data_IF_561248444543
#
_entry.id   IF_561248444543
#
_cell.length_a   1.000
_cell.length_b   1.000
_cell.length_c   1.000
_cell.angle_alpha   90.00
_cell.angle_beta   90.00
_cell.angle_gamma   90.00
#
_symmetry.space_group_name_H-M   'P 1'
#
loop_
_entity.id
_entity.type
_entity.pdbx_description
1 polymer ?
#
# COMPACT_ATOMS: atom_id res chain seq x y z
N UNK A 1 -63.33 -3.90 34.67
CA UNK A 1 -63.00 -3.24 34.13
C UNK A 1 -61.57 -3.47 34.39
N UNK A 2 -60.49 -4.04 33.48
CA UNK A 2 -59.41 -4.35 32.71
C UNK A 2 -59.09 -3.60 31.51
N UNK A 3 -57.83 -2.61 32.35
CA UNK A 3 -56.87 -1.41 31.31
C UNK A 3 -56.06 -2.33 30.91
N UNK A 4 -55.44 -2.80 29.42
CA UNK A 4 -54.56 -2.87 29.35
C UNK A 4 -53.48 -2.06 28.37
N UNK A 5 -52.45 -2.25 29.00
CA UNK A 5 -50.95 -1.25 28.79
C UNK A 5 -50.74 -2.12 27.80
N UNK A 6 -51.04 -1.80 26.28
CA UNK A 6 -50.14 -1.48 24.89
C UNK A 6 -48.72 -0.69 25.07
N UNK A 7 -47.54 -1.28 25.24
CA UNK A 7 -46.34 -1.05 25.28
C UNK A 7 -45.66 -1.04 24.15
N UNK A 8 -45.43 0.41 23.26
CA UNK A 8 -44.85 0.30 21.63
C UNK A 8 -43.32 -0.14 21.86
N UNK A 9 -43.17 -1.27 20.94
CA UNK A 9 -41.86 -1.74 20.38
C UNK A 9 -41.63 -0.62 19.25
N UNK A 10 -40.94 0.54 19.32
CA UNK A 10 -40.40 2.06 18.23
C UNK A 10 -39.23 2.06 18.66
N UNK A 11 -38.29 1.60 18.90
CA UNK A 11 -36.70 2.37 18.61
C UNK A 11 -35.32 1.37 18.47
N UNK A 12 -35.44 0.37 17.79
CA UNK A 12 -34.22 -0.31 17.55
C UNK A 12 -33.76 0.18 16.19
N UNK A 13 -34.74 0.20 15.34
CA UNK A 13 -34.40 0.95 13.63
C UNK A 13 -33.27 1.46 13.29
N UNK A 14 -34.11 2.92 14.55
CA UNK A 14 -32.93 4.39 13.64
C UNK A 14 -31.33 4.29 14.03
N UNK A 15 -30.85 3.67 15.24
CA UNK A 15 -29.93 3.13 15.45
C UNK A 15 -29.13 2.15 14.48
N UNK A 16 -29.09 1.81 13.63
CA UNK A 16 -28.56 0.62 12.83
C UNK A 16 -28.45 1.29 11.38
N UNK A 17 -29.08 2.04 11.02
CA UNK A 17 -29.87 2.62 9.96
C UNK A 17 -28.25 3.94 9.67
N UNK A 18 -28.40 4.78 10.73
CA UNK A 18 -27.09 5.93 11.06
C UNK A 18 -25.40 5.66 10.82
N UNK A 19 -25.26 4.74 11.40
CA UNK A 19 -23.99 4.16 11.11
C UNK A 19 -23.28 3.57 9.91
N UNK A 20 -24.43 2.85 8.97
CA UNK A 20 -23.74 2.22 7.88
C UNK A 20 -23.68 3.66 7.02
N UNK A 21 -24.48 4.59 7.37
CA UNK A 21 -24.26 5.82 6.29
C UNK A 21 -23.04 6.47 6.45
N UNK A 22 -23.03 6.29 7.64
CA UNK A 22 -21.86 7.40 8.06
C UNK A 22 -20.53 6.82 7.68
N UNK A 23 -20.47 5.34 7.65
CA UNK A 23 -19.24 4.38 6.99
C UNK A 23 -19.43 4.40 5.19
N UNK A 24 -20.75 4.09 4.54
CA UNK A 24 -20.76 4.98 3.71
C UNK A 24 -20.06 5.87 2.73
N UNK A 25 -19.84 7.04 3.87
CA UNK A 25 -19.77 8.47 3.44
C UNK A 25 -18.44 9.00 3.65
N UNK A 26 -16.98 7.66 4.16
CA UNK A 26 -16.27 8.23 4.72
C UNK A 26 -15.01 8.47 3.40
N UNK A 27 -15.31 8.18 1.99
CA UNK A 27 -14.55 8.88 0.76
C UNK A 27 -15.40 9.71 0.13
N UNK A 28 -16.72 10.20 0.25
CA UNK A 28 -17.41 10.84 -0.58
C UNK A 28 -16.99 11.82 -1.00
N UNK A 29 -15.70 12.41 -0.79
CA UNK A 29 -14.99 13.61 -1.50
C UNK A 29 -13.58 13.26 -1.86
N UNK A 30 -13.41 11.58 -1.81
CA UNK A 30 -12.21 11.65 -2.19
C UNK A 30 -12.61 11.36 -4.12
N UNK A 31 -11.47 12.09 -4.69
CA UNK A 31 -11.19 12.11 -5.77
C UNK A 31 -10.12 11.21 -6.36
N UNK A 32 -10.00 10.19 -7.45
CA UNK A 32 -9.37 9.46 -7.72
C UNK A 32 -8.62 10.16 -8.69
N UNK A 33 -7.86 10.45 -9.25
CA UNK A 33 -6.69 11.50 -10.00
C UNK A 33 -5.58 10.49 -10.62
N UNK A 34 -5.40 10.45 -12.08
CA UNK A 34 -4.49 10.14 -12.95
C UNK A 34 -3.40 11.49 -13.39
N UNK A 35 -2.08 10.59 -13.14
CA UNK A 35 -0.98 11.53 -13.44
C UNK A 35 -0.62 10.71 -14.39
N UNK A 36 -0.02 11.13 -15.63
CA UNK A 36 0.25 10.43 -16.56
C UNK A 36 2.21 10.64 -16.43
N UNK A 37 2.72 9.19 -16.60
CA UNK A 37 4.05 9.38 -16.44
C UNK A 37 4.79 9.44 -18.08
N UNK A 38 4.91 7.99 -18.79
CA UNK A 38 5.48 7.76 -19.79
C UNK A 38 4.71 6.84 -20.68
N UNK A 39 4.58 6.98 -21.59
CA UNK A 39 4.23 6.27 -22.66
C UNK A 39 2.28 6.32 -21.98
N UNK A 40 1.51 5.35 -21.91
CA UNK A 40 0.71 4.58 -21.57
C UNK A 40 0.96 4.37 -20.19
N UNK A 41 1.51 4.78 -19.15
CA UNK A 41 1.66 4.37 -17.72
C UNK A 41 1.37 5.49 -17.12
N UNK A 42 0.91 5.50 -16.24
CA UNK A 42 -0.14 6.56 -15.23
C UNK A 42 -0.19 5.72 -13.77
N UNK A 43 0.27 6.77 -12.90
CA UNK A 43 -0.18 6.52 -11.68
C UNK A 43 -0.90 7.24 -10.93
N UNK A 44 -1.87 6.74 -10.26
CA UNK A 44 -3.62 6.90 -9.76
C UNK A 44 -3.43 7.26 -8.24
N UNK A 45 -3.89 8.32 -7.68
CA UNK A 45 -4.20 8.64 -6.35
C UNK A 45 -5.56 8.85 -6.17
N UNK A 46 -6.02 8.14 -4.75
CA UNK A 46 -7.00 8.33 -3.82
C UNK A 46 -7.18 8.46 -2.24
N UNK A 47 -7.44 7.93 -1.78
CA UNK A 47 -7.52 7.59 -0.15
C UNK A 47 -6.71 6.22 0.15
N UNK A 48 -6.25 5.30 -0.81
CA UNK A 48 -5.58 4.62 0.14
C UNK A 48 -3.87 4.80 -0.61
N UNK A 49 -3.09 3.19 -0.60
CA UNK A 49 -2.09 3.20 -1.61
C UNK A 49 -2.02 4.40 -3.10
N UNK A 50 -1.20 4.05 -3.40
CA UNK A 50 -0.69 4.46 -4.67
C UNK A 50 -1.49 3.42 -5.80
N UNK A 51 -1.73 3.85 -7.02
CA UNK A 51 -2.05 2.42 -7.71
C UNK A 51 -1.03 3.01 -9.00
N UNK A 52 -1.02 2.33 -10.16
CA UNK A 52 -0.59 2.55 -11.42
C UNK A 52 -1.21 1.56 -12.25
N UNK A 53 -1.70 2.21 -13.51
CA UNK A 53 -2.55 1.81 -14.21
C UNK A 53 -1.21 1.99 -15.62
N UNK A 54 -1.30 0.80 -16.85
CA UNK A 54 -1.10 0.62 -18.44
C UNK A 54 -2.25 0.61 -18.62
N UNK A 55 -2.78 2.27 -19.97
CA UNK A 55 -4.21 2.14 -20.34
C UNK A 55 -3.77 1.56 -21.92
N UNK A 56 -4.53 0.62 -22.23
CA UNK A 56 -3.87 0.38 -24.00
C UNK A 56 -5.70 0.37 -24.25
N UNK A 57 -5.87 0.28 -25.76
CA UNK A 57 -7.33 0.70 -26.65
C UNK A 57 -7.65 -1.31 -26.41
N UNK A 58 -6.73 -2.07 -25.64
CA UNK A 58 -7.31 -4.12 -25.99
C UNK A 58 -7.75 -4.04 -24.22
N UNK A 59 -7.10 -3.61 -23.13
CA UNK A 59 -7.49 -3.29 -22.08
C UNK A 59 -6.72 -2.73 -21.28
N UNK A 60 -6.73 -2.87 -19.86
CA UNK A 60 -6.29 -1.96 -18.76
C UNK A 60 -5.74 -2.72 -18.03
N UNK A 61 -4.58 -2.43 -17.50
CA UNK A 61 -3.84 -3.25 -16.17
C UNK A 61 -3.92 -2.06 -15.19
N UNK A 62 -4.10 -2.37 -13.93
CA UNK A 62 -4.49 -1.98 -12.68
C UNK A 62 -3.13 -2.68 -11.51
N UNK A 63 -2.24 -1.48 -10.97
CA UNK A 63 -1.54 -2.18 -10.11
C UNK A 63 -2.54 -1.51 -8.77
N UNK A 64 -2.08 -2.16 -8.03
CA UNK A 64 -3.46 -2.41 -6.42
C UNK A 64 -4.85 -1.69 -6.85
N UNK A 65 -5.64 -1.63 -5.96
CA UNK A 65 -7.21 -1.36 -6.18
C UNK A 65 -7.39 -0.73 -5.05
N UNK A 66 -7.19 -0.06 -3.72
CA UNK A 66 -7.26 0.53 -2.44
C UNK A 66 -8.27 -0.06 -2.19
N UNK A 67 -9.76 0.72 -1.84
CA UNK A 67 -10.65 -0.09 -1.05
C UNK A 67 -11.72 -0.17 -1.80
N UNK A 68 -13.11 -0.97 -1.45
CA UNK A 68 -14.03 -1.24 -2.13
C UNK A 68 -15.28 0.16 -2.58
N UNK A 69 -15.43 0.80 -1.59
CA UNK A 69 -15.92 1.90 -1.69
C UNK A 69 -15.38 3.00 -2.61
N UNK A 70 -14.22 2.80 -2.91
CA UNK A 70 -13.23 3.63 -4.10
C UNK A 70 -13.40 2.79 -5.51
N UNK A 71 -14.18 1.56 -5.63
CA UNK A 71 -14.23 1.32 -6.65
C UNK A 71 -14.75 1.89 -8.22
N UNK A 72 -15.84 2.19 -7.94
CA UNK A 72 -16.73 3.15 -8.93
C UNK A 72 -15.77 4.65 -9.63
N UNK A 73 -15.28 4.88 -8.68
CA UNK A 73 -14.49 6.33 -8.58
C UNK A 73 -12.89 5.80 -9.51
N UNK A 74 -12.48 5.01 -8.82
CA UNK A 74 -11.30 4.14 -9.68
C UNK A 74 -12.28 3.57 -11.36
N UNK A 75 -12.99 2.84 -11.37
CA UNK A 75 -13.28 2.82 -12.76
C UNK A 75 -13.51 3.97 -13.71
N UNK A 76 -14.36 4.97 -13.12
CA UNK A 76 -14.52 6.57 -13.70
C UNK A 76 -13.25 6.82 -14.17
N UNK A 77 -12.42 6.99 -13.41
CA UNK A 77 -11.08 7.83 -13.94
C UNK A 77 -9.71 6.68 -14.87
N UNK A 78 -10.14 5.26 -14.54
CA UNK A 78 -9.32 4.16 -15.70
C UNK A 78 -10.48 4.14 -17.46
N UNK A 79 -11.46 4.99 -17.08
CA UNK A 79 -12.38 5.14 -18.46
C UNK A 79 -12.14 6.30 -19.15
N UNK A 80 -11.41 7.26 -18.29
CA UNK A 80 -11.14 8.60 -18.97
C UNK A 80 -9.29 8.18 -19.41
N UNK A 81 -9.17 7.28 -19.30
CA UNK A 81 -7.43 6.67 -19.91
C UNK A 81 -7.61 5.84 -20.70
N UNK A 82 -8.67 4.87 -20.71
CA UNK A 82 -8.85 3.95 -22.18
C UNK A 82 -10.59 3.21 -22.15
N UNK A 83 -11.45 3.30 -23.00
CA UNK A 83 -12.33 2.22 -23.01
C UNK A 83 -12.43 1.28 -22.98
N UNK A 84 -11.24 0.56 -22.60
CA UNK A 84 -10.89 -0.91 -22.41
C UNK A 84 -11.93 -1.46 -21.03
N UNK A 85 -11.99 -2.93 -20.88
CA UNK A 85 -11.88 -2.96 -19.41
C UNK A 85 -10.64 -3.40 -19.03
N UNK A 86 -10.81 -3.44 -17.46
CA UNK A 86 -9.61 -4.05 -16.76
C UNK A 86 -9.99 -6.11 -16.72
N UNK A 87 -8.03 -5.96 -17.53
CA UNK A 87 -8.04 -6.83 -17.91
C UNK A 87 -6.96 -7.98 -16.83
N UNK A 88 -6.21 -7.10 -16.13
CA UNK A 88 -5.26 -7.66 -15.26
C UNK A 88 -5.15 -6.54 -14.53
N UNK A 89 -5.32 -7.02 -12.76
CA UNK A 89 -4.60 -6.29 -11.59
C UNK A 89 -3.81 -7.64 -10.59
N UNK A 90 -2.66 -6.75 -10.66
CA UNK A 90 -1.23 -7.14 -9.71
C UNK A 90 -1.73 -6.21 -8.27
N UNK A 91 -1.39 -6.62 -7.27
CA UNK A 91 -1.12 -6.64 -5.89
C UNK A 91 0.53 -6.46 -5.63
N UNK A 92 0.60 -5.19 -5.12
CA UNK A 92 2.28 -5.26 -4.51
C UNK A 92 2.29 -5.97 -2.67
N UNK A 93 1.25 -6.03 -2.19
CA UNK A 93 1.44 -6.79 -0.83
C UNK A 93 -0.19 -7.23 -0.19
N UNK A 94 -0.87 -7.36 0.80
CA UNK A 94 -1.81 -8.65 1.51
C UNK A 94 -3.09 -7.01 2.09
N UNK A 95 -2.29 -5.65 2.61
CA UNK A 95 -2.82 -4.92 2.99
C UNK A 95 -3.99 -4.14 2.29
N UNK A 96 -5.63 -4.16 3.35
CA UNK A 96 -6.33 -3.44 2.96
C UNK A 96 -6.60 -2.63 2.23
N UNK A 97 -5.65 -1.20 2.35
CA UNK A 97 -5.71 -0.17 1.12
C UNK A 97 -5.10 -0.41 -0.18
N UNK A 98 -4.38 -1.64 -0.42
CA UNK A 98 -4.03 -2.13 -1.45
C UNK A 98 -4.71 -3.44 -2.52
N UNK A 99 -5.32 -3.96 -1.51
CA UNK A 99 -6.28 -5.49 -2.03
C UNK A 99 -7.84 -5.29 -1.98
N UNK A 100 -8.56 -3.82 -0.93
CA UNK A 100 -9.96 -4.14 -0.52
C UNK A 100 -10.68 -3.70 -1.75
N UNK A 101 -10.24 -3.17 -2.85
CA UNK A 101 -11.22 -2.75 -4.44
C UNK A 101 -11.29 -4.54 -4.49
N UNK A 102 -10.06 -5.30 -5.16
CA UNK A 102 -9.96 -6.42 -5.28
C UNK A 102 -11.42 -7.37 -6.05
N UNK A 103 -12.10 -7.47 -5.44
CA UNK A 103 -13.60 -7.99 -5.69
C UNK A 103 -14.42 -7.52 -6.20
N UNK A 104 -14.60 -5.90 -6.23
CA UNK A 104 -15.15 -4.98 -6.77
C UNK A 104 -14.49 -4.58 -8.31
N UNK A 105 -13.18 -4.45 -8.04
CA UNK A 105 -12.58 -4.14 -9.91
C UNK A 105 -12.50 -5.13 -10.43
N UNK A 106 -12.23 -6.13 -9.93
CA UNK A 106 -11.57 -7.82 -11.01
C UNK A 106 -12.55 -8.88 -11.58
N UNK A 107 -13.89 -8.31 -11.50
CA UNK A 107 -14.58 -9.51 -11.78
C UNK A 107 -14.30 -10.47 -12.49
N UNK A 108 -13.68 -9.72 -13.60
CA UNK A 108 -13.43 -10.37 -15.01
C UNK A 108 -11.86 -10.36 -15.35
N UNK A 109 -11.16 -9.70 -14.35
CA UNK A 109 -9.82 -9.72 -14.24
C UNK A 109 -9.02 -10.78 -13.35
N UNK A 110 -7.99 -11.50 -14.48
CA UNK A 110 -6.93 -11.76 -13.50
C UNK A 110 -6.19 -11.16 -12.68
N UNK A 111 -6.22 -12.12 -11.64
CA UNK A 111 -5.42 -11.33 -10.07
C UNK A 111 -4.26 -11.89 -9.91
N UNK A 112 -3.03 -10.89 -10.05
CA UNK A 112 -1.65 -11.70 -9.49
C UNK A 112 -1.27 -10.81 -8.69
N UNK A 113 -0.27 -12.15 -7.80
CA UNK A 113 0.35 -11.50 -6.77
C UNK A 113 1.22 -12.79 -6.08
N UNK A 114 1.90 -12.00 -5.05
CA UNK A 114 2.82 -12.85 -4.69
C UNK A 114 2.15 -13.99 -4.12
N UNK A 115 2.71 -15.40 -3.69
CA UNK A 115 1.94 -16.42 -3.06
C UNK A 115 1.57 -16.68 -1.40
N UNK A 116 2.48 -15.67 -0.92
CA UNK A 116 1.94 -15.33 0.81
C UNK A 116 0.93 -14.13 0.46
N UNK A 117 0.56 -13.26 0.03
CA UNK A 117 -0.44 -11.99 -0.48
C UNK A 117 -1.76 -13.47 -0.41
N UNK A 118 -2.34 -14.46 -1.26
CA UNK A 118 -3.30 -15.47 -1.33
C UNK A 118 -3.27 -15.97 -0.37
N UNK A 119 -1.92 -16.43 0.42
CA UNK A 119 -2.56 -17.85 2.06
C UNK A 119 -2.91 -16.29 2.58
N UNK A 120 -2.49 -15.00 2.85
CA UNK A 120 -3.19 -14.63 4.24
C UNK A 120 -4.11 -13.80 4.06
N UNK A 121 -4.58 -13.64 2.48
CA UNK A 121 -6.29 -12.64 2.37
C UNK A 121 -6.90 -13.96 2.48
N UNK A 122 -6.91 -15.52 2.14
CA UNK A 122 -7.65 -16.54 2.36
C UNK A 122 -7.48 -16.68 3.87
N UNK A 123 -6.41 -16.36 4.61
CA UNK A 123 -6.83 -16.75 5.98
C UNK A 123 -7.73 -15.67 6.65
N UNK A 124 -7.84 -14.51 5.75
CA UNK A 124 -8.71 -13.75 6.99
C UNK A 124 -10.12 -13.60 6.47
N UNK A 125 -10.87 -13.86 7.10
CA UNK A 125 -12.20 -14.66 7.51
C UNK A 125 -13.21 -13.28 6.48
N UNK A 126 -13.01 -11.93 6.87
CA UNK A 126 -13.64 -10.74 6.25
C UNK A 126 -13.16 -10.06 4.91
N UNK A 127 -12.11 -10.94 4.36
CA UNK A 127 -11.81 -10.77 2.98
C UNK A 127 -12.49 -12.09 2.02
N UNK A 128 -13.01 -10.90 0.63
CA UNK A 128 -14.10 -10.95 -0.07
C UNK A 128 -13.54 -12.25 -0.79
N UNK A 129 -13.44 -13.64 -1.15
CA UNK A 129 -13.12 -14.56 -1.65
C UNK A 129 -12.86 -14.51 -3.28
N UNK A 130 -13.95 -13.37 -3.46
CA UNK A 130 -13.92 -13.51 -5.36
C UNK A 130 -12.53 -12.07 -5.30
N UNK A 131 -12.01 -11.53 -4.45
CA UNK A 131 -10.63 -10.55 -4.40
C UNK A 131 -9.56 -11.62 -4.87
N UNK A 132 -9.76 -12.80 -4.43
CA UNK A 132 -8.40 -13.71 -4.01
C UNK A 132 -7.60 -13.43 -5.22
N UNK A 133 -6.16 -13.60 -5.31
CA UNK A 133 -5.56 -13.76 -6.29
C UNK A 133 -5.54 -15.10 -6.96
N UNK A 134 -5.91 -15.42 -8.66
CA UNK A 134 -6.02 -16.29 -9.22
C UNK A 134 -4.67 -16.55 -9.70
N UNK A 135 -3.70 -16.02 -10.22
CA UNK A 135 -2.07 -16.11 -10.16
C UNK A 135 -1.47 -15.63 -9.58
N UNK A 136 -0.57 -16.52 -8.84
CA UNK A 136 0.35 -16.46 -7.84
C UNK A 136 2.08 -16.83 -8.23
N UNK A 137 2.71 -15.63 -8.33
CA UNK A 137 4.69 -15.55 -8.60
C UNK A 137 5.64 -15.83 -6.69
N UNK A 138 6.30 -16.83 -7.34
CA UNK A 138 7.02 -16.99 -5.99
C UNK A 138 8.73 -16.08 -6.80
N UNK A 139 8.58 -16.28 -7.77
CA UNK A 139 10.33 -15.45 -8.79
C UNK A 139 9.79 -14.31 -9.33
N UNK A 140 11.15 -13.50 -9.83
CA UNK A 140 11.11 -13.04 -10.86
C UNK A 140 10.47 -13.23 -12.00
N UNK A 141 9.60 -12.57 -12.56
CA UNK A 141 8.56 -13.20 -13.81
C UNK A 141 8.08 -11.73 -14.09
N UNK A 142 8.56 -12.01 -15.71
CA UNK A 142 8.03 -10.98 -16.87
C UNK A 142 6.92 -11.66 -17.52
N UNK A 143 5.81 -9.97 -17.75
CA UNK A 143 4.83 -9.73 -18.20
C UNK A 143 4.81 -9.30 -19.61
N UNK A 144 3.61 -9.32 -20.19
CA UNK A 144 3.78 -8.36 -21.20
C UNK A 144 2.25 -7.40 -21.63
N UNK A 145 2.14 -6.92 -21.17
CA UNK A 145 0.39 -6.25 -21.30
C UNK A 145 0.25 -5.09 -22.76
N UNK A 146 -0.01 -5.36 -23.56
CA UNK A 146 -0.29 -4.86 -24.71
C UNK A 146 0.87 -3.97 -25.53
N UNK A 147 2.11 -4.42 -25.07
CA UNK A 147 3.42 -3.55 -25.60
C UNK A 147 4.10 -3.36 -24.69
N UNK A 148 3.69 -3.10 -23.28
CA UNK A 148 4.35 -2.59 -22.00
C UNK A 148 5.01 -4.23 -21.27
N UNK A 149 6.13 -4.43 -21.35
CA UNK A 149 6.47 -5.01 -20.22
C UNK A 149 6.99 -5.02 -18.99
N UNK A 150 6.38 -5.72 -17.94
CA UNK A 150 6.55 -5.32 -16.72
C UNK A 150 7.31 -6.77 -16.42
N UNK A 151 8.08 -6.72 -15.25
CA UNK A 151 8.94 -7.24 -14.56
C UNK A 151 8.49 -7.50 -13.32
N UNK A 152 7.67 -8.52 -12.68
CA UNK A 152 7.20 -9.04 -11.45
C UNK A 152 8.57 -9.06 -10.11
N UNK A 153 9.00 -8.66 -9.47
CA UNK A 153 9.70 -9.12 -8.67
C UNK A 153 9.28 -9.54 -7.14
N UNK A 154 9.44 -10.36 -6.88
CA UNK A 154 9.47 -10.75 -5.17
C UNK A 154 10.43 -10.30 -4.56
N UNK A 155 10.30 -9.54 -3.15
CA UNK A 155 11.22 -9.06 -2.37
C UNK A 155 11.52 -9.76 -0.76
N UNK A 156 12.78 -10.21 -0.84
CA UNK A 156 13.01 -10.63 0.41
C UNK A 156 11.81 -10.24 1.63
N UNK A 157 11.32 -10.48 2.52
CA UNK A 157 10.31 -9.87 3.38
C UNK A 157 10.56 -8.44 4.16
N UNK A 158 9.94 -7.68 4.13
CA UNK A 158 10.83 -6.50 4.39
C UNK A 158 9.35 -5.82 5.10
N UNK A 159 8.50 -5.22 4.16
CA UNK A 159 7.19 -4.63 4.57
C UNK A 159 6.38 -5.43 5.05
N UNK A 160 6.01 -6.45 4.06
CA UNK A 160 5.24 -8.16 4.93
C UNK A 160 6.28 -8.88 3.86
N UNK A 161 6.12 -10.42 4.28
CA UNK A 161 6.35 -11.18 3.48
C UNK A 161 5.77 -11.80 2.15
N UNK A 162 5.28 -10.73 1.53
CA UNK A 162 4.45 -10.94 0.05
C UNK A 162 4.65 -10.05 -0.62
N UNK A 163 5.62 -8.69 -0.54
CA UNK A 163 5.94 -7.53 -1.15
C UNK A 163 6.72 -7.34 -2.94
N UNK A 164 6.16 -7.08 -3.55
CA UNK A 164 6.34 -6.86 -5.15
C UNK A 164 6.70 -5.62 -5.63
N UNK A 165 7.53 -5.85 -6.21
CA UNK A 165 7.99 -4.40 -7.28
C UNK A 165 8.02 -4.93 -8.31
N UNK A 166 7.07 -4.01 -8.88
CA UNK A 166 6.52 -3.87 -10.54
C UNK A 166 7.77 -3.25 -10.86
N UNK A 167 8.53 -3.46 -11.69
CA UNK A 167 9.61 -2.32 -13.13
C UNK A 167 8.76 -2.29 -14.42
N UNK A 168 8.80 -1.66 -14.85
CA UNK A 168 8.30 -0.79 -16.06
C UNK A 168 10.35 -0.46 -17.11
N UNK A 169 10.47 -1.33 -17.47
CA UNK A 169 11.94 -1.35 -18.32
C UNK A 169 12.01 0.05 -18.78
N UNK A 170 11.78 -0.45 -20.13
CA UNK A 170 11.33 0.64 -21.21
C UNK A 170 10.65 1.72 -20.76
N UNK A 171 9.92 2.47 -19.72
CA UNK A 171 9.77 3.44 -19.52
C UNK A 171 10.10 4.22 -18.52
N UNK A 172 11.48 3.24 -17.81
CA UNK A 172 12.52 3.82 -16.44
C UNK A 172 11.01 4.21 -15.23
N UNK A 173 10.75 3.25 -15.13
CA UNK A 173 9.60 3.47 -13.85
C UNK A 173 9.77 2.01 -12.97
N UNK A 174 9.61 2.40 -11.45
CA UNK A 174 8.96 1.08 -10.39
C UNK A 174 8.22 1.61 -10.01
N UNK A 175 7.19 0.75 -9.58
CA UNK A 175 6.21 0.87 -8.60
C UNK A 175 7.05 -0.09 -7.30
N UNK A 176 7.06 0.45 -6.03
CA UNK A 176 7.75 0.08 -4.92
C UNK A 176 6.40 -0.63 -4.04
N UNK A 177 4.84 -0.38 -4.32
CA UNK A 177 3.81 -0.71 -3.07
C UNK A 177 4.58 0.02 -1.83
N UNK A 178 4.32 -0.20 -0.65
CA UNK A 178 4.82 0.28 0.38
C UNK A 178 6.19 -0.12 1.45
N UNK A 179 6.99 -0.58 0.14
CA UNK A 179 8.77 -0.52 0.41
C UNK A 179 9.03 0.79 0.03
N UNK A 180 7.97 2.19 -0.08
CA UNK A 180 8.26 3.78 -0.17
C UNK A 180 7.27 4.10 0.69
N UNK A 181 7.86 5.12 1.36
CA UNK A 181 6.69 5.72 1.98
C UNK A 181 6.95 7.38 1.99
N UNK A 182 7.05 8.35 0.64
CA UNK A 182 7.77 9.01 0.28
C UNK A 182 7.17 10.17 1.73
N UNK A 183 8.49 10.77 2.21
CA UNK A 183 8.53 11.57 3.09
C UNK A 183 8.17 11.03 4.45
N UNK A 184 7.91 10.00 4.92
CA UNK A 184 7.06 9.67 5.75
C UNK A 184 7.89 8.98 6.55
N UNK A 185 7.41 7.80 8.00
CA UNK A 185 8.29 6.79 8.29
C UNK A 185 7.38 5.67 8.05
N UNK A 186 8.39 4.72 7.46
CA UNK A 186 7.11 3.46 6.85
C UNK A 186 6.91 2.71 8.21
N UNK A 187 5.44 2.05 7.74
CA UNK A 187 4.91 0.50 8.41
C UNK A 187 5.74 -0.38 8.23
N UNK A 188 6.61 -0.87 8.99
CA UNK A 188 6.92 -2.49 9.55
C UNK A 188 6.16 -3.52 9.44
N UNK A 189 5.28 -4.17 9.09
CA UNK A 189 4.09 -5.03 9.78
C UNK A 189 5.20 -6.54 10.26
N UNK A 190 5.61 -6.73 11.15
CA UNK A 190 6.50 -7.34 12.05
C UNK A 190 5.64 -8.63 12.07
N UNK A 191 4.29 -8.07 12.37
CA UNK A 191 3.09 -9.47 12.52
C UNK A 191 3.01 -10.34 11.45
N UNK A 192 3.30 -9.55 10.23
CA UNK A 192 3.23 -10.70 8.95
C UNK A 192 4.16 -10.26 7.57
N UNK A 193 5.53 -10.57 8.83
CA UNK A 193 6.65 -11.38 8.10
C UNK A 193 7.64 -9.89 8.19
N UNK A 194 6.96 -8.75 8.27
CA UNK A 194 8.03 -7.35 7.87
C UNK A 194 9.16 -7.36 8.82
N UNK A 195 10.53 -7.10 8.18
CA UNK A 195 11.58 -6.86 9.09
C UNK A 195 12.45 -5.60 8.37
N UNK A 196 12.82 -4.69 9.35
CA UNK A 196 13.19 -3.52 9.34
C UNK A 196 14.86 -3.45 8.51
N UNK A 197 15.70 -4.52 9.23
CA UNK A 197 16.78 -4.57 8.41
C UNK A 197 16.60 -4.97 6.92
N UNK A 198 16.49 -5.60 6.63
CA UNK A 198 15.50 -6.25 5.17
C UNK A 198 15.15 -5.15 4.31
N UNK A 199 14.22 -4.48 5.13
CA UNK A 199 13.38 -3.08 4.44
C UNK A 199 14.64 -2.16 4.44
N UNK A 200 15.66 -1.73 4.78
CA UNK A 200 16.71 -0.93 4.60
C UNK A 200 17.52 -1.78 3.30
N UNK A 201 17.81 -3.08 3.19
CA UNK A 201 18.31 -3.76 2.41
C UNK A 201 17.48 -3.65 0.79
N UNK A 202 16.42 -3.46 1.05
CA UNK A 202 15.72 -3.75 -0.56
C UNK A 202 15.53 -2.32 -0.83
N UNK A 203 15.47 -1.02 0.08
CA UNK A 203 15.71 -0.03 -0.62
C UNK A 203 17.27 0.46 -1.00
N UNK A 204 17.73 0.07 -0.57
CA UNK A 204 19.63 -0.04 -1.22
C UNK A 204 19.69 -0.90 -2.39
N UNK A 205 18.71 -2.30 -2.43
CA UNK A 205 18.73 -2.82 -3.55
C UNK A 205 18.40 -2.01 -4.53
N UNK A 206 17.11 -1.45 -4.58
CA UNK A 206 16.35 -0.80 -5.80
C UNK A 206 16.78 1.03 -5.76
N UNK A 207 17.76 1.42 -5.01
CA UNK A 207 18.70 2.50 -5.39
C UNK A 207 19.82 2.00 -6.50
N UNK A 208 20.63 1.05 -6.24
CA UNK A 208 21.53 0.13 -7.25
C UNK A 208 21.20 0.07 -8.36
N UNK A 209 19.75 0.02 -8.67
CA UNK A 209 18.90 -0.63 -10.05
C UNK A 209 18.47 0.39 -10.94
N UNK A 210 18.40 1.62 -10.24
CA UNK A 210 17.25 2.76 -10.40
C UNK A 210 18.84 3.83 -11.52
N UNK A 211 18.21 5.06 -11.86
CA UNK A 211 19.08 5.92 -12.66
C UNK A 211 18.22 7.19 -11.67
N UNK A 212 18.86 8.52 -12.39
CA UNK A 212 18.20 9.50 -11.50
C UNK A 212 16.98 10.40 -12.13
N UNK A 213 16.84 9.44 -13.70
CA UNK A 213 15.85 10.03 -14.43
C UNK A 213 14.36 8.63 -14.29
N UNK A 214 15.22 8.05 -13.10
CA UNK A 214 14.17 6.87 -12.99
C UNK A 214 12.99 7.49 -12.37
N UNK A 215 10.98 7.38 -12.28
CA UNK A 215 9.97 7.53 -11.57
C UNK A 215 9.88 6.51 -10.67
N UNK A 216 9.59 7.35 -9.26
CA UNK A 216 9.56 5.64 -8.61
C UNK A 216 7.90 6.01 -8.25
N UNK A 217 7.19 5.49 -7.93
CA UNK A 217 6.35 5.46 -7.42
C UNK A 217 5.65 4.55 -6.15
N UNK A 218 5.97 5.48 -5.25
CA UNK A 218 5.67 5.11 -3.33
C UNK A 218 4.47 4.48 -3.20
N UNK A 219 3.66 3.30 -2.57
CA UNK A 219 2.99 3.12 -1.90
C UNK A 219 2.58 4.27 -0.93
N UNK A 220 2.58 5.18 -0.48
CA UNK A 220 2.14 6.18 -0.01
C UNK A 220 3.43 7.67 -0.13
N UNK A 221 2.04 8.45 -0.73
CA UNK A 221 3.09 9.82 -0.99
C UNK A 221 3.00 10.28 -2.25
N UNK A 222 3.93 11.37 -2.76
CA UNK A 222 4.29 11.79 -4.28
C UNK A 222 4.96 10.82 -4.60
N UNK A 223 4.69 11.26 -6.19
CA UNK A 223 5.71 10.59 -7.11
C UNK A 223 7.06 11.13 -6.91
N UNK A 224 8.28 10.19 -6.75
CA UNK A 224 9.34 10.51 -6.44
C UNK A 224 10.36 9.89 -7.60
N UNK A 225 11.85 10.05 -7.27
CA UNK A 225 13.12 9.89 -7.84
C UNK A 225 14.20 8.88 -7.17
N UNK A 226 14.85 8.62 -7.46
CA UNK A 226 16.18 7.76 -6.65
C UNK A 226 16.70 9.14 -5.18
N UNK A 227 16.68 10.37 -5.67
CA UNK A 227 16.75 11.05 -4.62
C UNK A 227 15.85 11.39 -3.51
N UNK A 228 15.01 11.21 -3.71
CA UNK A 228 13.37 10.58 -2.99
C UNK A 228 14.10 10.00 -1.82
N UNK A 229 14.53 8.24 -2.84
CA UNK A 229 14.48 6.97 -2.16
C UNK A 229 15.72 7.00 -1.12
N UNK A 230 17.00 7.82 -1.55
CA UNK A 230 17.76 7.80 -0.66
C UNK A 230 17.83 8.85 0.68
N UNK A 231 16.82 9.65 0.14
CA UNK A 231 16.35 10.38 1.74
C UNK A 231 15.75 9.56 2.63
N UNK A 232 14.71 9.08 2.46
CA UNK A 232 14.27 7.80 3.07
C UNK A 232 15.18 6.60 3.52
N UNK A 233 15.96 6.41 2.88
CA UNK A 233 17.36 5.21 3.26
C UNK A 233 18.16 5.98 4.62
N UNK A 234 18.65 7.22 4.04
CA UNK A 234 19.11 7.87 5.04
C UNK A 234 18.69 8.14 6.69
N UNK A 235 16.79 8.41 6.39
CA UNK A 235 16.41 8.57 7.65
C UNK A 235 16.28 7.50 8.62
N UNK A 236 15.80 5.94 7.71
CA UNK A 236 15.75 4.75 7.90
C UNK A 236 17.20 4.28 8.84
N UNK A 237 18.31 4.44 8.30
CA UNK A 237 19.62 4.66 8.53
C UNK A 237 19.87 4.78 10.19
N UNK A 238 20.07 6.14 10.17
CA UNK A 238 19.93 6.86 10.52
C UNK A 238 19.24 6.74 12.00
N UNK A 239 17.84 7.16 12.31
CA UNK A 239 17.27 6.16 12.96
C UNK A 239 16.94 4.92 13.90
N UNK A 240 18.18 4.11 12.95
CA UNK A 240 17.56 2.38 13.60
C UNK A 240 18.94 3.10 13.54
N UNK A 241 20.29 3.35 13.79
CA UNK A 241 21.44 3.69 14.76
C UNK A 241 21.32 4.60 16.27
N UNK A 242 20.94 5.63 16.15
CA UNK A 242 20.27 6.28 17.13
C UNK A 242 19.41 5.48 18.01
N UNK A 243 18.48 4.74 17.69
CA UNK A 243 17.73 3.65 18.36
C UNK A 243 18.52 2.46 19.03
N UNK A 244 19.62 1.78 18.67
CA UNK A 244 20.51 1.15 18.58
C UNK A 244 21.61 1.39 19.84
N UNK A 245 22.54 2.44 19.52
CA UNK A 245 23.10 3.00 20.06
C UNK A 245 22.55 3.76 21.39
N UNK A 246 20.63 4.13 21.62
CA UNK A 246 20.50 3.93 23.04
C UNK A 246 20.23 2.85 23.96
N UNK A 247 19.66 1.57 23.38
CA UNK A 247 19.45 0.06 23.69
C UNK A 247 20.66 0.01 24.19
N UNK A 248 22.13 0.29 23.42
CA UNK A 248 23.26 -0.41 24.39
C UNK A 248 23.78 0.36 25.37
N UNK A 249 22.86 1.39 25.59
CA UNK A 249 23.41 2.62 26.45
C UNK A 249 22.11 1.87 28.03
N UNK A 250 21.48 0.88 27.95
CA UNK A 250 20.55 0.33 28.67
C UNK A 250 19.54 1.86 28.84
N UNK A 251 18.99 2.61 27.84
CA UNK A 251 18.00 3.64 27.46
C UNK A 251 16.84 2.61 27.50
N UNK A 252 15.60 2.50 28.27
CA UNK A 252 14.76 2.04 28.07
C UNK A 252 13.55 2.24 26.53
N UNK A 253 12.65 1.86 25.76
CA UNK A 253 11.94 2.07 25.07
C UNK A 253 10.78 3.36 25.66
N UNK A 254 10.43 3.43 26.66
CA UNK A 254 9.90 4.36 27.48
C UNK A 254 10.71 5.48 27.38
N UNK A 255 11.75 5.76 28.03
CA UNK A 255 12.99 7.25 28.18
C UNK A 255 12.82 7.66 26.74
N UNK A 256 13.44 6.25 25.62
CA UNK A 256 13.88 7.20 24.36
C UNK A 256 12.54 7.72 23.42
N UNK A 257 10.94 7.06 24.00
CA UNK A 257 10.03 7.58 23.35
C UNK A 257 9.63 9.30 24.11
N UNK A 258 10.01 9.14 25.10
CA UNK A 258 9.71 10.56 25.90
C UNK A 258 10.88 11.61 25.54
N UNK A 259 12.64 10.87 25.05
CA UNK A 259 13.66 11.92 24.56
C UNK A 259 13.22 12.57 22.79
N UNK A 260 12.27 11.52 21.91
CA UNK A 260 12.23 11.30 20.81
C UNK A 260 13.67 10.73 20.05
N UNK A 261 13.41 11.15 18.64
CA UNK A 261 14.47 11.20 18.04
C UNK A 261 15.29 12.41 17.12
N UNK A 262 14.44 13.12 17.40
CA UNK A 262 15.56 14.76 17.07
C UNK A 262 14.38 15.62 16.30
N UNK A 263 14.53 17.04 16.24
CA UNK A 263 13.45 17.48 15.60
C UNK A 263 14.26 17.38 14.13
N UNK A 264 14.71 17.13 13.19
CA UNK A 264 15.18 16.69 11.73
C UNK A 264 14.32 15.51 11.71
N UNK A 265 13.83 14.34 12.37
CA UNK A 265 12.76 13.56 11.83
C UNK A 265 11.41 13.66 12.46
N UNK A 266 10.97 15.09 12.67
CA UNK A 266 9.62 15.48 13.41
C UNK A 266 8.70 15.43 11.97
N UNK A 267 9.16 15.73 10.70
CA UNK A 267 8.46 15.79 9.43
C UNK A 267 8.21 14.67 9.28
N UNK A 268 8.84 13.55 9.43
CA UNK A 268 8.72 12.15 9.29
C UNK A 268 6.89 11.71 9.35
N UNK A 269 6.61 12.42 10.46
CA UNK A 269 5.67 11.99 11.48
C UNK A 269 4.71 12.17 10.45
N UNK A 270 3.80 11.17 10.49
CA UNK A 270 2.27 10.93 9.86
C UNK A 270 1.28 10.26 10.90
N UNK A 271 -0.17 10.63 10.47
CA UNK A 271 -1.54 10.11 11.46
C UNK A 271 -0.95 8.60 11.65
N UNK A 272 -0.66 7.72 10.90
CA UNK A 272 -0.74 6.32 10.90
C UNK A 272 0.80 5.89 11.82
N UNK A 273 2.41 6.36 11.28
CA UNK A 273 3.38 6.01 11.91
C UNK A 273 3.72 7.10 12.32
N UNK A 274 3.47 7.30 13.81
CA UNK A 274 3.82 8.26 14.63
C UNK A 274 5.34 8.21 14.96
N UNK A 275 6.19 9.01 15.31
CA UNK A 275 7.69 8.85 15.77
C UNK A 275 7.66 7.56 17.06
N UNK A 276 6.39 8.12 18.25
CA UNK A 276 6.46 6.97 19.27
C UNK A 276 6.18 5.39 18.24
N UNK A 277 5.52 5.24 17.71
CA UNK A 277 5.19 4.14 16.75
C UNK A 277 6.21 3.76 15.78
N UNK A 278 7.48 4.66 15.33
CA UNK A 278 8.51 3.79 14.28
C UNK A 278 9.92 3.84 15.57
N UNK A 279 9.70 4.71 16.75
CA UNK A 279 10.83 4.02 18.13
C UNK A 279 10.50 2.80 18.21
N UNK A 280 9.32 2.39 18.87
CA UNK A 280 8.86 0.95 19.31
C UNK A 280 9.18 -0.08 18.12
N UNK A 281 8.68 -0.10 16.95
CA UNK A 281 9.30 -0.84 15.49
C UNK A 281 10.81 -0.82 15.45
N UNK A 282 11.35 -0.03 15.33
CA UNK A 282 12.89 0.08 15.44
C UNK A 282 13.57 -0.39 16.46
N UNK A 283 12.94 -0.13 18.21
CA UNK A 283 13.56 -0.79 19.35
C UNK A 283 13.22 -2.40 19.33
N UNK A 284 12.19 -2.91 18.73
CA UNK A 284 12.15 -4.10 18.79
C UNK A 284 12.76 -5.02 17.80
N UNK A 285 13.40 -4.22 16.82
CA UNK A 285 14.16 -4.91 15.37
C UNK A 285 15.44 -4.43 16.28
N UNK A 286 15.85 -4.24 17.09
CA UNK A 286 17.44 -4.19 17.79
C UNK A 286 17.04 -5.41 18.76
N UNK A 287 18.70 -5.82 18.76
CA UNK A 287 19.31 -7.35 19.65
C UNK A 287 18.73 -6.41 20.92
#
# INVERSE_FOLDING_TARGET
MKLTKTLSLFTGAALLLCSSAALANRFADVQVSATPLKDNVYMLTGAGGNMAAVAAPQGVLLIDSQYAELAEKIRASLKTLSPAELTTLINTHMHGDHVGGNAALAAQADIIAHANVKTRLAANANFDPAGLPKTTITDKTTINHFGVELVLEPMPASHTDGDLLIWFPAQNIVHMGDLMFQGRFPFVDTNNGGNVQQYIENTRYVISKIDEQTQVIPGHGELTNKAGLQRELAMMEQTLALVTAAKQQGVSEAELIAKGLGDEFKAWHWNFITEERWIKTLYQAVP
#
